data_IF_429796449171
#
_entry.id   IF_429796449171
#
_cell.length_a   1.000
_cell.length_b   1.000
_cell.length_c   1.000
_cell.angle_alpha   90.00
_cell.angle_beta   90.00
_cell.angle_gamma   90.00
#
_symmetry.space_group_name_H-M   'P 1'
#
loop_
_entity.id
_entity.type
_entity.pdbx_description
1 polymer ?
#
# COMPACT_ATOMS: atom_id res chain seq x y z
N UNK A 1 9.03 -2.89 47.05
CA UNK A 1 8.70 -3.03 45.23
C UNK A 1 9.83 -3.29 44.82
N UNK A 2 10.94 -3.29 44.77
CA UNK A 2 12.82 -3.44 43.69
C UNK A 2 12.50 -5.10 43.25
N UNK A 3 12.04 -5.85 44.25
CA UNK A 3 12.01 -6.81 44.18
C UNK A 3 11.13 -7.86 43.36
N UNK A 4 10.06 -7.17 43.25
CA UNK A 4 8.84 -7.83 42.60
C UNK A 4 8.90 -7.06 40.73
N UNK A 5 9.70 -5.83 40.31
CA UNK A 5 9.97 -5.73 39.17
C UNK A 5 11.47 -6.45 38.82
N UNK A 6 12.24 -6.61 39.65
CA UNK A 6 13.48 -7.98 39.15
C UNK A 6 12.69 -9.68 38.88
N UNK A 7 11.73 -9.60 39.64
CA UNK A 7 10.84 -10.84 39.31
C UNK A 7 10.08 -10.82 38.29
N UNK A 8 9.61 -9.68 37.77
CA UNK A 8 8.79 -9.58 36.71
C UNK A 8 9.43 -9.70 35.05
N UNK A 9 10.47 -9.06 35.52
CA UNK A 9 12.10 -8.76 34.33
C UNK A 9 12.44 -10.35 34.01
N UNK A 10 12.65 -11.07 35.00
CA UNK A 10 13.45 -12.25 34.95
C UNK A 10 12.68 -13.25 34.34
N UNK A 11 11.16 -13.36 34.79
CA UNK A 11 10.13 -14.10 33.93
C UNK A 11 10.12 -13.61 32.63
N UNK A 12 10.19 -12.66 32.24
CA UNK A 12 10.12 -11.66 30.84
C UNK A 12 11.53 -12.53 29.88
N UNK A 13 12.45 -12.04 30.39
CA UNK A 13 13.41 -12.77 30.01
C UNK A 13 13.62 -14.40 29.84
N UNK A 14 13.38 -14.94 30.85
CA UNK A 14 12.72 -16.53 30.86
C UNK A 14 12.37 -17.32 29.38
N UNK A 15 10.79 -15.83 29.50
CA UNK A 15 10.09 -16.50 28.61
C UNK A 15 10.68 -16.02 27.11
N UNK A 16 10.75 -15.22 27.43
CA UNK A 16 11.65 -14.25 25.51
C UNK A 16 13.01 -15.36 25.25
N UNK A 17 13.57 -16.02 26.14
CA UNK A 17 14.55 -17.01 25.84
C UNK A 17 14.15 -18.44 25.30
N UNK A 18 12.92 -18.47 25.53
CA UNK A 18 11.86 -19.85 25.09
C UNK A 18 12.24 -20.04 23.48
N UNK A 19 13.07 -21.34 22.93
CA UNK A 19 12.38 -21.58 21.63
C UNK A 19 11.31 -21.39 21.11
N UNK A 20 10.78 -20.30 19.87
CA UNK A 20 9.44 -20.17 18.97
C UNK A 20 8.93 -19.21 20.25
N UNK A 21 9.49 -18.35 20.87
CA UNK A 21 8.90 -17.71 22.06
C UNK A 21 8.69 -16.17 21.62
N UNK A 22 9.70 -15.98 20.34
CA UNK A 22 9.01 -14.56 19.40
C UNK A 22 9.37 -15.37 18.21
N UNK A 23 8.44 -15.42 17.64
CA UNK A 23 7.68 -15.79 15.89
C UNK A 23 7.61 -14.37 15.13
N UNK A 24 7.57 -14.50 13.83
CA UNK A 24 6.91 -13.61 13.06
C UNK A 24 5.78 -14.58 12.46
N UNK A 25 4.91 -13.67 12.29
CA UNK A 25 3.29 -14.40 11.68
C UNK A 25 2.95 -13.53 10.32
N UNK A 26 2.76 -13.60 9.41
CA UNK A 26 2.20 -12.82 8.51
C UNK A 26 0.84 -12.30 9.09
N UNK A 27 0.61 -10.95 8.48
CA UNK A 27 -0.78 -10.01 9.06
C UNK A 27 -1.67 -11.04 8.31
N UNK A 28 -2.84 -11.20 9.40
CA UNK A 28 -4.21 -11.71 9.00
C UNK A 28 -5.44 -10.82 9.26
N UNK A 29 -6.25 -10.87 8.57
CA UNK A 29 -7.28 -9.61 8.54
C UNK A 29 -8.04 -10.09 9.87
N UNK A 30 -9.24 -9.17 10.45
CA UNK A 30 -9.78 -9.22 11.11
C UNK A 30 -10.76 -10.05 11.48
N UNK A 31 -11.24 -10.90 10.18
CA UNK A 31 -12.09 -11.94 10.24
C UNK A 31 -11.95 -13.04 11.32
N UNK A 32 -10.59 -13.43 10.93
CA UNK A 32 -10.16 -14.42 11.87
C UNK A 32 -9.57 -14.46 13.28
N UNK A 33 -9.24 -12.93 13.62
CA UNK A 33 -9.51 -12.55 14.95
C UNK A 33 -10.32 -13.05 15.54
N UNK A 34 -11.43 -12.14 15.01
CA UNK A 34 -13.09 -11.95 15.92
C UNK A 34 -13.23 -13.17 16.09
N UNK A 35 -12.82 -14.38 15.18
CA UNK A 35 -13.66 -15.58 14.96
C UNK A 35 -12.52 -16.26 16.25
N UNK A 36 -11.53 -16.25 16.25
CA UNK A 36 -10.14 -16.48 16.89
C UNK A 36 -10.55 -16.42 18.39
N UNK A 37 -11.05 -14.62 18.87
CA UNK A 37 -11.15 -14.43 19.93
C UNK A 37 -12.80 -15.20 20.58
N UNK A 38 -13.66 -15.34 19.53
CA UNK A 38 -14.98 -15.77 19.99
C UNK A 38 -14.68 -17.34 20.45
N UNK A 39 -14.04 -17.98 19.82
CA UNK A 39 -13.76 -19.21 20.09
C UNK A 39 -13.10 -19.32 21.24
N UNK A 40 -11.63 -18.64 21.85
CA UNK A 40 -11.22 -18.42 23.17
C UNK A 40 -12.16 -18.60 24.35
N UNK A 41 -13.03 -17.64 24.21
CA UNK A 41 -14.29 -16.32 24.90
C UNK A 41 -15.34 -18.15 25.13
N UNK A 42 -15.57 -18.44 24.06
CA UNK A 42 -16.65 -19.78 24.23
C UNK A 42 -16.01 -20.48 25.10
N UNK A 43 -14.43 -21.08 24.52
CA UNK A 43 -13.69 -22.21 25.77
C UNK A 43 -12.99 -21.76 26.74
N UNK A 44 -13.58 -20.57 27.16
CA UNK A 44 -12.60 -20.24 29.07
C UNK A 44 -14.15 -19.97 29.83
N UNK A 45 -15.08 -19.38 28.68
CA UNK A 45 -16.70 -18.96 30.15
C UNK A 45 -17.38 -20.83 30.03
N UNK A 46 -17.72 -21.23 28.80
CA UNK A 46 -18.30 -22.56 29.16
C UNK A 46 -17.55 -23.38 29.98
N UNK A 47 -18.92 -24.17 31.24
CA UNK A 47 -18.36 -25.17 32.30
C UNK A 47 -18.36 -26.19 31.49
N UNK A 48 -19.63 -26.24 30.98
CA UNK A 48 -20.11 -27.82 29.84
C UNK A 48 -19.41 -28.08 28.36
N UNK A 49 -19.89 -29.47 28.46
CA UNK A 49 -18.87 -29.95 27.13
C UNK A 49 -19.15 -29.14 25.90
N UNK A 50 -19.83 -27.87 25.91
CA UNK A 50 -20.11 -27.01 24.74
C UNK A 50 -19.05 -26.79 24.57
N UNK A 51 -18.30 -25.91 25.53
CA UNK A 51 -16.61 -25.66 25.37
C UNK A 51 -15.72 -25.85 24.24
N UNK A 52 -15.76 -27.37 24.01
CA UNK A 52 -14.92 -27.85 22.84
C UNK A 52 -15.46 -27.03 21.60
N UNK A 53 -16.38 -26.75 21.73
CA UNK A 53 -16.99 -25.96 19.93
C UNK A 53 -15.92 -24.60 20.19
N UNK A 54 -15.79 -24.73 21.23
CA UNK A 54 -14.84 -23.27 21.25
C UNK A 54 -13.51 -23.39 20.67
N UNK A 55 -13.09 -24.91 20.95
CA UNK A 55 -11.61 -25.22 20.47
C UNK A 55 -11.31 -25.41 19.06
N UNK A 56 -13.34 -26.32 18.44
CA UNK A 56 -12.90 -26.02 17.12
C UNK A 56 -13.49 -24.91 16.14
N UNK A 57 -13.53 -23.85 16.79
CA UNK A 57 -13.50 -22.31 16.22
C UNK A 57 -11.82 -21.83 16.08
N UNK A 58 -11.68 -21.94 17.16
CA UNK A 58 -10.08 -21.48 17.29
C UNK A 58 -9.49 -21.88 16.42
N UNK A 59 -9.07 -23.50 16.04
CA UNK A 59 -8.71 -24.25 15.11
C UNK A 59 -8.79 -23.78 14.12
N UNK A 60 -10.45 -23.87 13.26
CA UNK A 60 -10.54 -22.91 12.08
C UNK A 60 -10.42 -21.76 12.24
N UNK A 61 -10.12 -20.52 12.58
CA UNK A 61 -9.98 -19.35 12.78
C UNK A 61 -8.42 -19.43 12.86
N UNK A 62 -7.52 -20.09 13.25
CA UNK A 62 -5.91 -20.22 12.46
C UNK A 62 -5.72 -20.57 11.07
N UNK A 63 -6.82 -22.17 11.13
CA UNK A 63 -6.36 -22.22 9.60
C UNK A 63 -6.82 -21.43 8.69
N UNK A 64 -7.74 -20.57 8.77
CA UNK A 64 -8.39 -19.36 7.95
C UNK A 64 -7.16 -18.43 8.28
N UNK A 65 -6.63 -17.80 8.93
CA UNK A 65 -5.68 -16.87 9.03
C UNK A 65 -4.10 -17.46 8.45
N UNK A 66 -4.04 -18.90 8.36
CA UNK A 66 -3.12 -19.40 7.35
C UNK A 66 -3.09 -19.05 5.97
N UNK A 67 -4.22 -18.98 5.43
CA UNK A 67 -4.87 -19.22 4.40
C UNK A 67 -5.26 -17.35 3.71
N UNK A 68 -4.89 -16.28 4.53
CA UNK A 68 -5.12 -15.17 4.42
C UNK A 68 -4.34 -14.68 3.13
N UNK A 69 -4.89 -13.98 2.45
CA UNK A 69 -4.30 -13.20 1.12
C UNK A 69 -3.23 -11.78 1.79
N UNK A 70 -2.31 -12.52 0.90
CA UNK A 70 -0.90 -11.35 1.38
C UNK A 70 -1.02 -10.28 0.25
N UNK A 71 -0.63 -9.18 0.04
CA UNK A 71 -0.30 -7.89 -0.88
C UNK A 71 0.55 -8.90 -1.87
N UNK A 72 0.29 -8.36 -2.91
CA UNK A 72 1.43 -8.41 -4.02
C UNK A 72 2.02 -7.26 -4.47
N UNK A 73 1.59 -6.11 -4.11
CA UNK A 73 2.56 -4.86 -4.14
C UNK A 73 1.85 -3.69 -3.14
N UNK A 74 3.54 -2.83 -2.39
CA UNK A 74 2.99 -2.21 -0.80
C UNK A 74 3.75 -1.19 -2.14
N UNK A 75 3.31 -0.18 -1.23
CA UNK A 75 3.75 1.41 -2.26
C UNK A 75 3.93 1.98 -0.90
N UNK A 76 4.71 2.75 -0.69
CA UNK A 76 4.97 3.63 0.20
C UNK A 76 4.83 5.35 0.29
N UNK A 77 3.85 5.78 1.40
CA UNK A 77 3.13 7.11 1.24
C UNK A 77 3.82 8.44 0.36
N UNK A 78 5.03 7.95 0.16
CA UNK A 78 6.14 8.85 -0.71
C UNK A 78 6.13 8.65 -2.24
N UNK A 79 5.60 7.26 -2.32
CA UNK A 79 6.27 6.26 -3.75
C UNK A 79 7.42 6.03 -4.08
N UNK A 80 8.50 5.95 -3.30
CA UNK A 80 9.87 6.41 -2.91
C UNK A 80 10.65 4.63 -2.73
N UNK A 81 9.63 3.94 -2.12
CA UNK A 81 9.86 2.45 -1.99
C UNK A 81 8.51 1.81 -2.68
N UNK A 82 9.16 0.64 -3.16
CA UNK A 82 7.75 -0.23 -3.57
C UNK A 82 8.37 -1.52 -3.34
N UNK A 83 7.54 -2.53 -2.76
CA UNK A 83 7.51 -4.01 -3.00
C UNK A 83 6.79 -4.86 -3.82
N UNK A 84 7.41 -5.62 -4.40
CA UNK A 84 6.89 -6.60 -5.33
C UNK A 84 6.95 -8.53 -4.34
N UNK A 85 5.76 -8.68 -4.25
CA UNK A 85 5.93 -10.48 -4.17
C UNK A 85 6.53 -11.17 -5.80
N UNK A 86 7.94 -11.63 -4.92
CA UNK A 86 7.43 -13.05 -6.36
C UNK A 86 7.24 -14.17 -6.51
N UNK A 87 7.79 -14.83 -7.59
CA UNK A 87 6.84 -15.98 -7.30
C UNK A 87 7.24 -17.10 -6.70
N UNK A 88 8.25 -16.73 -5.67
CA UNK A 88 8.50 -17.36 -4.81
C UNK A 88 8.16 -17.38 -3.40
N UNK A 89 6.93 -16.82 -3.45
CA UNK A 89 6.20 -15.99 -2.69
C UNK A 89 6.72 -14.60 -1.49
N UNK A 90 7.91 -14.64 -1.36
CA UNK A 90 8.53 -13.19 -0.75
C UNK A 90 9.00 -11.99 -1.60
N UNK A 91 9.11 -11.44 -0.50
CA UNK A 91 9.09 -9.89 -0.86
C UNK A 91 10.42 -8.96 -1.17
N UNK A 92 10.11 -8.58 -2.34
CA UNK A 92 11.47 -7.65 -2.97
C UNK A 92 11.09 -6.19 -3.18
N UNK A 93 12.30 -5.51 -2.54
CA UNK A 93 11.88 -4.32 -2.45
C UNK A 93 12.79 -2.97 -3.43
N UNK A 94 12.02 -2.55 -4.34
CA UNK A 94 12.91 -1.20 -4.60
C UNK A 94 13.57 -0.78 -4.22
N UNK A 95 14.96 0.13 -3.90
CA UNK A 95 15.28 1.07 -3.49
C UNK A 95 15.26 1.27 -1.63
N UNK A 96 15.19 -0.25 -0.99
CA UNK A 96 14.99 -0.56 0.43
C UNK A 96 15.89 0.44 1.47
N UNK A 97 17.00 1.11 0.98
CA UNK A 97 17.50 2.21 2.09
C UNK A 97 17.19 3.97 2.08
N UNK A 98 16.06 4.18 1.25
CA UNK A 98 15.23 5.17 1.06
C UNK A 98 14.24 5.53 2.54
N UNK A 99 13.71 4.05 2.70
CA UNK A 99 12.25 4.19 3.94
C UNK A 99 12.48 3.06 4.75
N UNK A 100 13.75 3.01 5.60
CA UNK A 100 13.95 1.65 6.51
C UNK A 100 12.87 1.27 6.95
N UNK A 101 12.07 2.20 7.46
CA UNK A 101 10.64 2.04 8.68
C UNK A 101 9.91 1.55 7.68
N UNK A 102 9.85 1.96 6.50
CA UNK A 102 8.08 1.18 5.76
C UNK A 102 8.53 -0.22 5.27
N UNK A 103 10.30 -0.48 4.99
CA UNK A 103 10.61 -1.65 4.56
C UNK A 103 10.31 -2.29 6.02
N UNK A 104 10.98 -2.33 7.18
CA UNK A 104 10.57 -2.70 8.17
C UNK A 104 9.27 -3.15 8.72
N UNK A 105 8.28 -2.66 8.45
CA UNK A 105 6.78 -2.60 9.06
C UNK A 105 6.22 -3.57 7.47
N UNK A 106 6.63 -3.42 7.03
CA UNK A 106 6.26 -4.61 5.73
C UNK A 106 6.50 -5.61 5.97
N UNK A 107 8.12 -6.03 6.17
CA UNK A 107 8.73 -7.27 6.34
C UNK A 107 7.92 -8.31 7.65
N UNK A 108 7.82 -7.06 8.20
CA UNK A 108 7.05 -7.48 9.73
C UNK A 108 5.72 -8.27 9.95
N UNK A 109 4.68 -7.49 8.90
CA UNK A 109 3.81 -7.79 8.30
C UNK A 109 3.81 -8.87 7.58
N UNK A 110 4.81 -9.00 6.89
CA UNK A 110 4.93 -10.49 5.77
C UNK A 110 5.10 -11.03 6.59
N UNK A 111 5.81 -11.68 7.68
CA UNK A 111 6.20 -12.70 8.86
C UNK A 111 7.68 -13.05 8.22
N UNK A 112 8.45 -11.70 7.82
CA UNK A 112 9.75 -12.17 7.07
C UNK A 112 10.37 -11.51 7.91
N UNK A 113 11.41 -12.60 8.46
CA UNK A 113 12.91 -12.22 9.15
C UNK A 113 14.01 -11.37 8.86
N UNK A 114 13.98 -10.78 7.40
CA UNK A 114 15.05 -10.11 6.76
C UNK A 114 15.17 -8.78 7.48
N UNK A 115 16.37 -8.36 7.29
CA UNK A 115 16.25 -7.01 7.76
C UNK A 115 16.15 -6.02 6.88
N UNK A 116 15.86 -4.29 7.10
CA UNK A 116 15.74 -3.32 5.95
C UNK A 116 17.03 -3.62 4.64
N UNK A 117 18.12 -3.34 5.47
CA UNK A 117 19.45 -3.53 5.15
C UNK A 117 19.71 -5.12 3.99
N UNK A 118 19.07 -6.23 4.37
CA UNK A 118 19.14 -7.34 3.97
C UNK A 118 19.09 -6.93 1.92
N UNK A 119 20.79 -7.10 1.33
CA UNK A 119 20.78 -7.33 0.07
C UNK A 119 20.18 -8.26 -1.01
N UNK A 120 19.60 -9.18 -0.02
CA UNK A 120 18.47 -10.11 -0.81
C UNK A 120 16.87 -9.29 -1.40
N UNK A 121 16.88 -8.34 -0.82
CA UNK A 121 15.69 -7.84 -0.95
C UNK A 121 15.12 -6.94 -1.94
N UNK A 122 17.02 -6.67 -2.69
CA UNK A 122 17.05 -5.68 -4.07
C UNK A 122 17.07 -7.18 -5.53
N UNK A 123 16.84 -8.08 -4.65
CA UNK A 123 17.03 -9.69 -5.87
C UNK A 123 15.86 -9.17 -7.05
N UNK A 124 15.01 -9.09 -6.62
CA UNK A 124 13.62 -9.64 -7.59
C UNK A 124 13.26 -8.04 -8.57
N UNK A 125 14.59 -6.93 -8.52
CA UNK A 125 13.94 -5.69 -9.25
C UNK A 125 15.37 -6.00 -10.14
N UNK A 126 15.32 -5.60 -11.36
CA UNK A 126 16.46 -4.62 -11.80
C UNK A 126 16.55 -3.19 -12.10
N UNK A 127 17.00 -2.42 -11.58
CA UNK A 127 17.49 -0.95 -11.78
C UNK A 127 18.18 -0.39 -12.34
N UNK A 128 18.12 0.12 -13.04
CA UNK A 128 18.87 1.54 -13.70
C UNK A 128 18.79 2.83 -13.29
N UNK A 129 19.44 3.94 -14.49
CA UNK A 129 19.55 5.00 -13.77
C UNK A 129 18.52 5.51 -14.14
N UNK A 130 17.32 4.56 -14.72
CA UNK A 130 15.88 5.45 -15.05
C UNK A 130 14.89 4.96 -14.65
N UNK A 131 15.12 3.60 -13.47
CA UNK A 131 14.06 2.98 -12.66
C UNK A 131 14.61 1.80 -12.73
N UNK A 132 13.29 1.07 -11.59
CA UNK A 132 13.00 -0.42 -11.08
C UNK A 132 12.07 -1.16 -11.30
N UNK A 133 12.79 -2.27 -12.68
CA UNK A 133 11.47 -2.84 -13.04
C UNK A 133 11.45 -4.18 -12.03
N UNK A 134 10.35 -4.87 -11.53
CA UNK A 134 9.98 -6.19 -11.04
C UNK A 134 9.16 -6.91 -11.70
N UNK A 135 8.90 -8.09 -11.89
CA UNK A 135 8.27 -9.21 -12.15
C UNK A 135 7.09 -10.03 -11.19
N UNK A 136 5.95 -9.84 -11.31
CA UNK A 136 5.08 -10.14 -10.40
C UNK A 136 5.18 -11.73 -11.00
N UNK A 137 4.32 -12.99 -10.27
CA UNK A 137 4.00 -14.12 -10.38
C UNK A 137 3.27 -14.86 -11.84
N UNK A 138 2.47 -13.87 -12.35
CA UNK A 138 2.11 -13.77 -13.22
C UNK A 138 2.52 -13.45 -14.25
N UNK A 139 3.63 -12.71 -14.95
CA UNK A 139 4.55 -13.00 -15.81
C UNK A 139 4.47 -11.02 -15.92
N UNK A 140 3.33 -10.30 -15.36
CA UNK A 140 2.84 -9.20 -15.19
C UNK A 140 4.52 -8.20 -14.90
N UNK A 141 4.53 -6.91 -15.61
CA UNK A 141 5.89 -6.05 -15.13
C UNK A 141 4.73 -4.62 -14.02
N UNK A 142 6.01 -4.72 -12.50
CA UNK A 142 5.48 -3.26 -11.96
C UNK A 142 7.02 -2.82 -12.17
N UNK A 143 7.11 -1.38 -12.37
CA UNK A 143 7.59 -0.66 -13.01
C UNK A 143 7.38 0.85 -11.96
N UNK A 144 8.96 1.22 -11.04
CA UNK A 144 8.93 1.80 -10.08
C UNK A 144 10.25 3.38 -10.88
N UNK A 145 9.41 4.25 -11.72
CA UNK A 145 10.02 4.95 -12.67
C UNK A 145 10.39 6.40 -11.55
N UNK A 146 11.75 6.52 -12.28
CA UNK A 146 12.66 7.48 -11.03
C UNK A 146 12.74 8.50 -12.20
N UNK A 147 13.05 8.50 -13.52
CA UNK A 147 13.26 9.63 -14.60
C UNK A 147 12.19 9.92 -15.92
N UNK A 148 11.84 10.99 -15.56
CA UNK A 148 10.02 11.53 -16.67
C UNK A 148 10.97 10.11 -18.15
N UNK A 149 11.77 10.11 -18.56
CA UNK A 149 11.73 9.94 -19.78
C UNK A 149 11.62 8.25 -19.72
N UNK A 150 11.78 7.70 -18.94
CA UNK A 150 11.11 6.08 -18.75
C UNK A 150 9.76 5.98 -19.12
N UNK A 151 8.83 7.20 -18.69
CA UNK A 151 7.25 7.04 -18.76
C UNK A 151 7.05 6.02 -19.87
N UNK A 152 7.59 6.47 -21.17
CA UNK A 152 6.79 6.49 -22.47
C UNK A 152 6.49 4.91 -22.37
N UNK A 153 8.09 4.56 -22.27
CA UNK A 153 8.19 2.53 -22.51
C UNK A 153 7.75 2.29 -21.42
N UNK A 154 7.62 2.79 -19.85
CA UNK A 154 6.78 1.79 -19.02
C UNK A 154 5.50 2.07 -18.73
N UNK A 155 4.94 2.99 -19.43
CA UNK A 155 3.22 2.90 -19.48
C UNK A 155 2.92 2.40 -20.49
N UNK A 156 3.95 1.85 -21.49
CA UNK A 156 2.61 0.51 -22.65
C UNK A 156 3.45 -0.90 -22.21
N UNK A 157 4.15 -0.96 -21.29
CA UNK A 157 4.67 -2.41 -20.98
C UNK A 157 4.67 -2.97 -19.32
N UNK A 158 4.49 -2.46 -18.36
CA UNK A 158 3.77 -2.22 -17.58
C UNK A 158 2.17 -2.36 -17.22
N UNK A 159 1.76 -3.26 -16.15
CA UNK A 159 0.84 -3.51 -15.82
C UNK A 159 0.41 -2.58 -14.59
N UNK A 160 1.65 -1.89 -13.86
CA UNK A 160 1.46 -0.75 -12.61
C UNK A 160 2.77 0.05 -12.49
N UNK A 161 2.33 1.39 -13.00
CA UNK A 161 3.72 2.39 -12.81
C UNK A 161 3.51 2.92 -11.21
N UNK A 162 4.81 3.05 -10.72
CA UNK A 162 4.33 3.67 -9.44
C UNK A 162 5.87 4.33 -9.40
N UNK A 163 5.55 6.41 -9.59
CA UNK A 163 6.39 7.07 -9.68
C UNK A 163 5.98 8.36 -8.16
N UNK A 164 7.15 8.64 -7.50
CA UNK A 164 7.12 10.07 -6.60
C UNK A 164 7.15 11.44 -7.47
N UNK A 165 6.94 11.35 -9.16
CA UNK A 165 6.43 12.02 -9.22
C UNK A 165 5.14 12.12 -10.49
N UNK A 166 4.65 13.07 -10.94
CA UNK A 166 3.87 13.40 -11.69
C UNK A 166 3.43 12.20 -13.46
N UNK A 167 2.65 11.43 -13.24
CA UNK A 167 3.39 10.35 -14.09
C UNK A 167 1.97 11.27 -15.70
N UNK A 168 2.50 11.27 -16.80
CA UNK A 168 1.44 11.68 -17.63
C UNK A 168 0.08 11.10 -17.58
N UNK A 169 -0.60 11.94 -18.63
CA UNK A 169 -2.41 11.79 -17.95
C UNK A 169 -2.81 10.59 -19.06
N UNK A 170 -1.74 10.38 -20.56
CA UNK A 170 -2.14 9.13 -20.96
C UNK A 170 -1.24 7.63 -20.74
N UNK A 171 -1.13 7.07 -19.72
CA UNK A 171 -0.03 6.67 -19.12
C UNK A 171 -1.22 4.98 -19.37
N UNK A 172 -1.61 3.54 -19.87
CA UNK A 172 -1.94 2.63 -20.26
C UNK A 172 -2.04 2.03 -19.19
N UNK A 173 -1.09 2.06 -18.18
CA UNK A 173 -0.97 1.37 -16.99
C UNK A 173 -1.35 2.04 -15.72
N UNK A 174 -1.58 1.01 -14.96
CA UNK A 174 -2.28 1.11 -13.01
C UNK A 174 -1.24 1.93 -12.32
N UNK A 175 -1.66 3.59 -12.67
CA UNK A 175 -0.45 4.42 -12.02
C UNK A 175 -1.16 5.38 -10.89
N UNK A 176 -0.08 4.50 -10.23
CA UNK A 176 0.02 5.72 -8.87
C UNK A 176 1.53 6.41 -8.47
N UNK A 177 1.37 7.92 -8.42
CA UNK A 177 2.02 9.28 -8.71
C UNK A 177 2.59 9.49 -7.23
N UNK A 178 2.57 11.29 -7.74
CA UNK A 178 2.50 11.80 -6.48
C UNK A 178 1.41 12.16 -5.55
N UNK A 179 0.61 12.47 -6.92
CA UNK A 179 -0.82 12.74 -6.48
C UNK A 179 -1.51 12.03 -6.03
N UNK A 180 -1.75 10.90 -5.94
CA UNK A 180 -2.16 9.77 -5.66
C UNK A 180 -1.68 9.11 -4.44
N UNK A 181 -0.67 8.80 -4.35
CA UNK A 181 0.31 8.60 -2.55
C UNK A 181 0.01 10.31 -1.70
N UNK A 182 -0.04 11.58 -2.42
CA UNK A 182 -0.20 12.26 -1.26
C UNK A 182 -1.80 11.94 -0.78
N UNK A 183 -2.56 11.61 -1.17
CA UNK A 183 -4.04 11.74 -0.89
C UNK A 183 -4.54 10.32 -0.20
N UNK A 184 -3.83 9.78 -0.75
CA UNK A 184 -4.26 8.29 -0.15
C UNK A 184 -3.14 7.78 0.80
N UNK A 185 -1.96 8.05 1.00
CA UNK A 185 -1.19 7.61 1.92
C UNK A 185 -0.23 6.06 0.98
N UNK A 186 0.05 5.26 1.93
CA UNK A 186 0.44 4.17 1.46
C UNK A 186 -0.39 3.23 1.08
N UNK A 187 0.16 2.50 -0.02
CA UNK A 187 -0.95 1.95 -0.86
C UNK A 187 -0.82 0.36 -0.46
N UNK A 188 -1.66 -0.80 -0.35
CA UNK A 188 -1.27 -1.91 -1.05
C UNK A 188 -2.36 -2.18 -2.01
N UNK A 189 -2.08 -2.86 -3.09
CA UNK A 189 -2.47 -3.70 -3.77
C UNK A 189 -2.73 -5.17 -3.92
N UNK A 190 -3.17 -5.83 -3.41
CA UNK A 190 -3.68 -7.23 -3.80
C UNK A 190 -4.62 -7.60 -5.13
N UNK A 191 -4.18 -8.77 -5.82
CA UNK A 191 -4.86 -9.55 -7.01
C UNK A 191 -5.83 -10.29 -6.57
N UNK A 192 -6.99 -10.14 -7.63
CA UNK A 192 -8.70 -10.92 -7.56
C UNK A 192 -8.50 -11.29 -8.60
N UNK A 193 -8.24 -12.11 -9.27
CA UNK A 193 -7.89 -12.74 -10.64
C UNK A 193 -7.57 -11.41 -11.60
N UNK A 194 -8.47 -10.76 -12.55
CA UNK A 194 -7.90 -9.85 -13.57
C UNK A 194 -7.59 -8.13 -12.56
N UNK A 195 -8.29 -8.13 -11.85
CA UNK A 195 -8.59 -6.60 -10.73
C UNK A 195 -7.46 -6.69 -9.56
N UNK A 196 -6.89 -5.31 -9.30
CA UNK A 196 -6.22 -4.77 -8.11
C UNK A 196 -7.50 -4.32 -7.27
N UNK A 197 -7.67 -5.44 -6.08
CA UNK A 197 -8.01 -4.47 -4.75
C UNK A 197 -6.75 -3.85 -3.97
N UNK A 198 -7.71 -2.21 -3.82
CA UNK A 198 -7.15 -1.21 -3.19
C UNK A 198 -7.12 -1.30 -1.85
N UNK A 199 -5.99 -1.42 -1.39
CA UNK A 199 -5.64 -0.60 0.00
C UNK A 199 -5.05 0.51 0.67
N UNK A 200 -5.88 1.81 0.62
CA UNK A 200 -4.77 2.44 1.02
C UNK A 200 -5.24 3.55 2.76
N UNK A 201 -3.95 3.73 3.13
CA UNK A 201 -4.10 4.18 4.36
C UNK A 201 -4.66 5.27 4.71
N UNK A 202 -4.96 5.72 3.82
CA UNK A 202 -6.00 6.97 4.12
C UNK A 202 -7.14 6.91 3.48
N UNK A 203 -8.46 5.94 3.87
CA UNK A 203 -9.25 5.97 2.59
C UNK A 203 -10.51 7.15 2.88
N UNK A 204 -10.88 6.90 1.81
CA UNK A 204 -11.53 8.15 1.71
C UNK A 204 -12.98 8.73 2.25
N UNK A 205 -12.70 9.98 3.02
CA UNK A 205 -13.28 10.67 4.27
C UNK A 205 -12.75 10.43 5.64
N UNK A 206 -11.67 9.69 5.33
CA UNK A 206 -10.74 9.99 7.05
C UNK A 206 -10.35 10.99 7.05
N UNK A 207 -10.56 11.80 8.02
CA UNK A 207 -10.37 12.82 8.67
C UNK A 207 -9.75 12.77 10.04
N UNK A 208 -8.76 12.94 10.29
CA UNK A 208 -8.00 12.82 12.03
C UNK A 208 -7.56 14.04 11.92
N UNK A 209 -7.44 14.68 13.44
CA UNK A 209 -7.10 16.00 14.03
C UNK A 209 -5.54 15.70 13.52
N UNK A 210 -4.78 14.24 13.44
CA UNK A 210 -3.34 14.49 13.37
C UNK A 210 -2.88 13.74 12.11
N UNK A 211 -4.02 13.66 11.08
CA UNK A 211 -4.04 13.16 9.85
C UNK A 211 -4.82 13.86 9.11
N UNK A 212 -4.98 14.74 8.55
CA UNK A 212 -6.02 15.53 7.89
C UNK A 212 -6.28 15.37 6.59
N UNK A 213 -7.55 14.77 6.17
CA UNK A 213 -7.44 14.22 4.62
C UNK A 213 -6.99 15.93 3.83
N UNK A 214 -6.05 14.99 2.71
CA UNK A 214 -5.88 16.45 1.93
C UNK A 214 -6.60 16.70 0.80
N UNK A 215 -7.36 18.02 0.54
CA UNK A 215 -8.34 18.31 -0.15
C UNK A 215 -7.66 17.78 -1.50
N UNK A 216 -9.38 17.29 -2.31
CA UNK A 216 -8.44 16.60 -3.83
C UNK A 216 -8.50 18.36 -4.33
N UNK A 217 -7.36 17.75 -5.24
CA UNK A 217 -6.76 19.36 -6.39
C UNK A 217 -8.64 19.04 -6.72
N UNK A 218 -9.34 20.46 -6.58
CA UNK A 218 -10.53 21.22 -6.87
C UNK A 218 -10.42 20.62 -8.38
N UNK A 219 -11.26 20.13 -8.40
CA UNK A 219 -11.72 19.63 -9.93
C UNK A 219 -11.63 20.90 -10.70
N UNK A 220 -10.87 20.82 -11.42
CA UNK A 220 -10.24 22.08 -12.92
C UNK A 220 -11.73 22.57 -13.06
N UNK A 221 -12.19 24.12 -12.53
CA UNK A 221 -13.51 24.39 -13.48
C UNK A 221 -13.68 23.98 -14.58
N UNK A 222 -15.02 23.05 -14.57
CA UNK A 222 -15.62 23.47 -16.27
C UNK A 222 -15.28 24.20 -17.00
N UNK A 223 -14.24 24.15 -18.32
CA UNK A 223 -14.13 25.06 -18.97
C UNK A 223 -15.22 26.12 -19.17
N UNK A 224 -15.32 27.62 -18.42
CA UNK A 224 -16.30 28.38 -18.52
C UNK A 224 -16.82 28.07 -20.33
N UNK A 225 -18.26 27.88 -19.68
CA UNK A 225 -19.04 27.89 -21.12
C UNK A 225 -18.60 29.04 -22.18
N UNK A 226 -17.96 29.08 -23.21
CA UNK A 226 -17.70 30.16 -24.13
C UNK A 226 -18.63 31.48 -24.04
N UNK A 227 -18.76 32.51 -23.28
CA UNK A 227 -19.66 33.02 -23.33
C UNK A 227 -19.79 33.26 -24.92
N UNK A 228 -21.32 33.16 -25.15
CA UNK A 228 -21.55 33.64 -26.54
C UNK A 228 -20.73 35.16 -27.22
N UNK A 229 -20.60 34.74 -27.92
CA UNK A 229 -19.31 36.17 -28.55
C UNK A 229 -20.74 36.69 -29.53
N UNK A 230 -20.55 38.03 -29.14
CA UNK A 230 -22.04 38.76 -29.73
C UNK A 230 -21.52 38.78 -31.58
N UNK A 231 -22.25 37.79 -31.64
CA UNK A 231 -22.48 37.93 -33.44
C UNK A 231 -22.80 39.30 -33.90
N UNK A 232 -21.91 39.76 -34.44
CA UNK A 232 -22.19 40.95 -35.63
C UNK A 232 -22.74 42.39 -34.56
N UNK A 233 -21.68 42.55 -33.57
CA UNK A 233 -22.20 44.43 -34.40
C UNK A 233 -21.73 44.99 -35.17
N UNK A 234 -22.08 44.69 -35.98
CA UNK A 234 -21.82 45.76 -37.20
C UNK A 234 -21.24 47.47 -36.60
N UNK A 235 -20.26 47.47 -37.23
CA UNK A 235 -19.53 48.66 -36.85
C UNK A 235 -20.32 50.26 -37.18
N UNK A 236 -20.80 51.29 -36.22
CA UNK A 236 -21.50 52.28 -36.00
C UNK A 236 -20.58 53.38 -37.10
N UNK A 237 -21.47 54.06 -37.73
CA UNK A 237 -20.59 54.73 -38.79
C UNK A 237 -19.61 56.03 -37.96
N UNK A 238 -19.80 56.14 -36.70
CA UNK A 238 -19.07 56.85 -35.81
C UNK A 238 -17.68 55.96 -35.30
N UNK A 239 -17.62 54.53 -35.58
CA UNK A 239 -16.45 53.90 -35.54
C UNK A 239 -15.19 54.50 -36.50
N UNK A 240 -15.61 54.84 -37.33
CA UNK A 240 -15.00 55.31 -38.86
C UNK A 240 -14.28 56.48 -38.82
N UNK A 241 -13.23 56.58 -38.10
CA UNK A 241 -12.54 57.59 -38.19
C UNK A 241 -11.83 58.21 -39.66
N UNK A 242 -12.31 59.22 -39.77
CA UNK A 242 -11.24 59.40 -41.38
C UNK A 242 -9.70 59.58 -41.61
N UNK A 243 -9.46 58.57 -41.99
CA UNK A 243 -8.11 58.66 -42.41
C UNK A 243 -7.52 59.85 -43.39
N UNK A 244 -6.57 60.37 -42.38
CA UNK A 244 -5.30 61.15 -43.20
C UNK A 244 -4.58 60.28 -44.42
#
# INVERSE_FOLDING_TARGET
MGEGIGWMIAVAQFVAGLPGAVGRMAAFGVGPLLLGTGGLVLLGLLKTPLRWTGGVIVVAASLWALRAPLPDVLISSDAQAVAVRGADGRMSISRSGRDAFAVREWLAADGDERKPDDATLAQGFRCDASGCIAKLPDGRLVAHVLVADAFEEDCRKAAIVVTGREAPPKCEALTIDRNVSRVEGAIALTRNGDRWDWTAARPKGHDRPWAKAVAAPAEAPAPAAARPQPRDATPRPEDLQPGD
#
